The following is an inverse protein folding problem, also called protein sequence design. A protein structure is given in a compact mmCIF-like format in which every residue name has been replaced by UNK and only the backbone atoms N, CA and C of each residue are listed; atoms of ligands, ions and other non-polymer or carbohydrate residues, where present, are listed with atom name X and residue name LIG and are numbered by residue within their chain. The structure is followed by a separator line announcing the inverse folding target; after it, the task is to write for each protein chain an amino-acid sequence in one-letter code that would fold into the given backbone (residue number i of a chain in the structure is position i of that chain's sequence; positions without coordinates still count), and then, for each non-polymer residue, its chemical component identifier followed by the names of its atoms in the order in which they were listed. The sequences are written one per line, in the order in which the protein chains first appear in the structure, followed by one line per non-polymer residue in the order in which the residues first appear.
data_IF_338370160392
#
_entry.id   IF_338370160392
#
_cell.length_a   1.000
_cell.length_b   1.000
_cell.length_c   1.000
_cell.angle_alpha   90.00
_cell.angle_beta   90.00
_cell.angle_gamma   90.00
#
_symmetry.space_group_name_H-M   'P 1'
#
loop_
_entity.id
_entity.type
_entity.pdbx_description
1 polymer ?
#
# COMPACT_ATOMS: atom_id res chain seq x y z
N UNK A 1 39.13 33.05 55.04
CA UNK A 1 37.46 31.99 54.91
C UNK A 1 36.47 32.99 54.47
N UNK A 2 35.55 32.40 53.47
CA UNK A 2 34.69 33.00 52.82
C UNK A 2 34.78 33.77 51.69
N UNK A 3 34.41 33.71 50.34
CA UNK A 3 34.70 34.76 49.70
C UNK A 3 33.43 35.54 49.28
N UNK A 4 33.37 36.49 48.35
CA UNK A 4 32.66 37.10 47.58
C UNK A 4 31.55 36.19 46.34
N UNK A 5 30.42 36.79 46.90
CA UNK A 5 28.99 36.56 45.92
C UNK A 5 28.99 36.01 44.66
N UNK A 6 28.34 35.46 43.70
CA UNK A 6 28.24 35.20 42.55
C UNK A 6 26.97 35.04 42.43
N UNK A 7 26.07 36.17 41.94
CA UNK A 7 25.00 35.71 41.29
C UNK A 7 24.61 34.82 40.25
N UNK A 8 23.23 33.86 40.55
CA UNK A 8 22.50 33.29 40.07
C UNK A 8 22.42 33.81 38.34
N UNK A 9 23.10 34.19 37.63
CA UNK A 9 22.96 33.87 36.30
C UNK A 9 22.25 32.52 36.24
N UNK A 10 20.86 33.29 35.61
CA UNK A 10 19.87 32.38 34.83
C UNK A 10 20.67 31.96 33.73
N UNK A 11 21.26 31.15 33.54
CA UNK A 11 22.00 30.15 32.60
C UNK A 11 20.81 29.53 31.56
N UNK A 12 20.23 30.62 30.81
CA UNK A 12 19.56 30.14 29.58
C UNK A 12 19.58 28.57 29.65
N UNK A 13 18.54 27.86 29.41
CA UNK A 13 17.93 26.40 29.40
C UNK A 13 17.57 27.04 27.98
N UNK A 14 19.11 26.66 27.19
CA UNK A 14 18.75 26.88 25.67
C UNK A 14 17.72 25.81 25.00
N UNK A 15 16.48 26.34 24.63
CA UNK A 15 15.41 25.88 23.83
C UNK A 15 16.09 25.11 22.98
N UNK A 16 16.03 23.43 23.60
CA UNK A 16 16.53 22.51 22.69
C UNK A 16 15.17 21.86 22.03
N UNK A 17 13.94 22.29 22.41
CA UNK A 17 13.26 21.88 21.68
C UNK A 17 13.52 22.03 19.89
N UNK A 18 13.05 20.91 19.11
CA UNK A 18 12.92 20.82 18.07
C UNK A 18 11.90 21.97 17.54
N UNK A 19 11.72 22.45 16.23
CA UNK A 19 10.63 22.88 15.66
C UNK A 19 9.63 21.91 15.48
N UNK A 20 9.99 21.12 15.27
CA UNK A 20 8.43 19.43 15.10
C UNK A 20 7.53 19.64 16.22
N UNK A 21 8.59 19.88 17.37
CA UNK A 21 7.74 19.49 18.63
C UNK A 21 6.75 20.73 19.21
N UNK A 22 6.95 21.95 18.65
CA UNK A 22 5.62 22.86 18.96
C UNK A 22 4.66 22.58 17.62
N UNK A 23 4.88 21.93 16.39
CA UNK A 23 3.96 21.74 15.94
C UNK A 23 2.91 20.39 15.80
N UNK A 24 4.07 19.52 16.40
CA UNK A 24 3.27 18.39 16.33
C UNK A 24 3.70 17.14 17.68
N UNK A 25 3.92 17.45 18.71
CA UNK A 25 4.04 17.07 20.05
C UNK A 25 3.79 15.66 20.36
N UNK A 26 2.53 15.44 20.20
CA UNK A 26 1.61 13.89 20.50
C UNK A 26 1.59 13.56 18.95
N UNK A 27 2.33 12.47 18.64
CA UNK A 27 2.02 11.88 17.68
C UNK A 27 1.70 9.96 17.85
N UNK A 28 1.07 9.37 16.62
CA UNK A 28 1.01 8.53 17.18
C UNK A 28 2.03 6.84 15.94
N UNK A 29 2.81 8.04 15.44
CA UNK A 29 4.19 7.28 14.45
C UNK A 29 5.40 8.33 14.12
N UNK A 30 6.08 7.36 14.34
CA UNK A 30 7.44 8.88 13.75
C UNK A 30 8.20 7.97 12.93
N UNK A 31 9.13 8.31 11.63
CA UNK A 31 10.09 8.13 11.26
C UNK A 31 11.78 8.76 11.29
N UNK A 32 12.56 8.13 11.87
CA UNK A 32 13.61 8.95 11.76
C UNK A 32 14.72 8.36 11.08
N UNK A 33 15.40 9.01 10.17
CA UNK A 33 16.64 9.38 9.58
C UNK A 33 17.33 10.24 9.45
N UNK A 34 18.21 9.40 9.13
CA UNK A 34 20.31 10.11 9.58
C UNK A 34 20.89 10.25 8.82
N UNK A 35 22.14 10.90 8.25
CA UNK A 35 23.13 10.69 7.36
C UNK A 35 24.08 12.22 8.15
N UNK A 36 25.57 11.45 7.91
CA UNK A 36 27.21 12.38 8.36
C UNK A 36 27.12 12.65 6.93
N UNK A 37 27.01 14.15 7.02
CA UNK A 37 27.71 14.94 5.39
C UNK A 37 29.06 16.06 6.04
N UNK A 38 30.02 15.44 5.03
CA UNK A 38 31.50 15.72 5.05
C UNK A 38 31.40 17.35 4.26
N UNK A 39 30.52 18.03 4.76
CA UNK A 39 30.14 19.81 4.95
C UNK A 39 29.59 20.25 5.76
N UNK A 40 29.85 21.47 6.09
CA UNK A 40 29.38 22.76 6.61
C UNK A 40 27.96 22.30 6.67
N UNK A 41 27.43 23.30 7.71
CA UNK A 41 25.97 23.20 7.89
C UNK A 41 25.53 23.89 6.69
N UNK A 42 25.93 24.99 6.38
CA UNK A 42 25.20 26.38 5.78
C UNK A 42 25.21 25.44 4.48
N UNK A 43 26.67 25.32 3.56
CA UNK A 43 26.55 24.62 2.34
C UNK A 43 25.59 23.06 2.44
N UNK A 44 25.20 22.12 3.43
CA UNK A 44 24.46 21.26 3.88
C UNK A 44 22.65 21.63 3.75
N UNK A 45 22.73 22.49 4.26
CA UNK A 45 20.91 23.48 4.73
C UNK A 45 21.07 24.03 3.02
N UNK A 46 21.30 24.49 2.42
CA UNK A 46 21.41 24.92 0.46
C UNK A 46 21.11 23.72 0.34
N UNK A 47 21.72 22.80 -0.24
CA UNK A 47 22.17 21.42 -0.47
C UNK A 47 20.77 20.57 -0.34
N UNK A 48 20.08 20.82 1.02
CA UNK A 48 18.70 20.57 1.49
C UNK A 48 17.30 21.03 1.18
N UNK A 49 17.71 22.23 0.86
CA UNK A 49 16.48 23.40 -0.06
C UNK A 49 16.25 23.15 -1.29
N UNK A 50 17.48 22.79 -2.02
CA UNK A 50 17.95 23.14 -3.79
C UNK A 50 17.65 21.33 -4.22
N UNK A 51 17.98 20.23 -3.66
CA UNK A 51 17.58 19.19 -3.28
C UNK A 51 16.13 18.58 -4.02
N UNK A 52 16.37 18.17 -5.67
CA UNK A 52 15.33 17.63 -6.51
C UNK A 52 14.35 16.59 -5.56
N UNK A 53 13.42 16.21 -5.15
CA UNK A 53 13.22 15.08 -4.30
C UNK A 53 12.71 13.86 -5.50
N UNK A 54 12.43 14.27 -6.86
CA UNK A 54 11.88 13.19 -7.70
C UNK A 54 12.92 13.09 -8.63
N UNK A 55 14.33 13.42 -8.25
CA UNK A 55 15.22 12.84 -9.08
C UNK A 55 16.16 11.48 -8.41
N UNK A 56 15.05 10.97 -7.55
CA UNK A 56 15.40 10.35 -6.79
C UNK A 56 15.63 8.56 -7.46
N UNK A 57 16.09 8.66 -8.91
CA UNK A 57 16.17 7.43 -9.34
C UNK A 57 15.12 6.40 -9.31
N UNK A 58 14.70 5.25 -10.43
CA UNK A 58 13.84 4.79 -11.41
C UNK A 58 12.82 4.30 -10.45
N UNK A 59 13.07 3.71 -9.31
CA UNK A 59 12.24 3.29 -7.87
C UNK A 59 10.87 4.52 -7.53
N UNK A 60 12.05 5.57 -7.42
CA UNK A 60 10.91 6.64 -6.84
C UNK A 60 10.03 7.12 -7.64
N UNK A 61 10.51 7.25 -9.39
CA UNK A 61 9.15 7.04 -10.09
C UNK A 61 8.39 6.18 -10.50
N UNK A 62 8.71 5.18 -10.33
CA UNK A 62 7.93 3.94 -10.21
C UNK A 62 6.81 3.92 -8.90
N UNK A 63 7.22 4.42 -8.16
CA UNK A 63 6.34 4.65 -6.67
C UNK A 63 5.70 5.50 -6.77
N UNK A 64 5.76 6.66 -7.37
CA UNK A 64 5.24 7.74 -7.70
C UNK A 64 3.69 7.37 -8.77
N UNK A 65 4.53 6.70 -9.69
CA UNK A 65 3.95 6.24 -11.06
C UNK A 65 2.79 5.45 -10.15
N UNK A 66 3.11 4.17 -9.62
CA UNK A 66 2.18 2.87 -8.81
C UNK A 66 1.17 3.69 -7.71
N UNK A 67 1.39 5.15 -7.37
CA UNK A 67 0.76 5.93 -6.16
C UNK A 67 -0.45 6.71 -7.54
N UNK A 68 -0.32 7.08 -8.64
CA UNK A 68 -0.85 7.94 -8.97
C UNK A 68 -1.42 7.43 -10.46
N UNK A 69 -1.40 6.08 -10.32
CA UNK A 69 -1.90 5.57 -11.83
C UNK A 69 -3.52 4.66 -11.31
N UNK A 70 -3.74 4.76 -10.63
CA UNK A 70 -5.24 4.39 -10.19
C UNK A 70 -5.99 5.83 -10.95
N UNK A 71 -5.26 6.94 -10.33
CA UNK A 71 -6.19 8.77 -10.22
C UNK A 71 -5.74 9.11 -11.90
N UNK A 72 -4.63 8.90 -12.52
CA UNK A 72 -4.23 9.08 -14.00
C UNK A 72 -5.05 8.38 -15.15
N UNK A 73 -5.33 7.30 -14.39
CA UNK A 73 -6.27 6.12 -15.47
C UNK A 73 -7.96 6.71 -15.47
N UNK A 74 -7.91 7.33 -14.19
CA UNK A 74 -9.20 7.40 -13.76
C UNK A 74 -9.40 9.13 -14.38
N UNK A 75 -8.90 9.96 -14.61
CA UNK A 75 -9.04 11.22 -15.30
C UNK A 75 -9.06 11.16 -16.63
N UNK A 76 -7.89 10.43 -17.11
CA UNK A 76 -8.18 9.87 -18.48
C UNK A 76 -9.39 9.01 -19.48
N UNK A 77 -9.69 8.39 -18.19
CA UNK A 77 -11.39 7.45 -19.05
C UNK A 77 -12.28 8.46 -18.71
N UNK A 78 -12.17 9.56 -17.36
CA UNK A 78 -13.33 10.97 -17.24
C UNK A 78 -13.40 11.92 -18.49
N UNK A 79 -12.60 11.83 -19.31
CA UNK A 79 -12.44 12.75 -20.57
C UNK A 79 -12.08 14.21 -19.96
N UNK A 80 -11.29 14.21 -18.43
CA UNK A 80 -10.83 15.97 -17.93
C UNK A 80 -9.27 15.61 -18.04
N UNK A 81 -8.87 16.73 -19.22
CA UNK A 81 -7.72 17.16 -18.91
C UNK A 81 -6.94 17.78 -17.50
N UNK A 82 -6.33 16.56 -17.11
CA UNK A 82 -5.35 16.85 -15.85
C UNK A 82 -4.50 18.09 -16.43
N UNK A 83 -4.24 19.14 -15.73
CA UNK A 83 -2.91 19.57 -15.45
C UNK A 83 -1.72 19.05 -15.52
N UNK A 84 -0.88 19.42 -16.22
CA UNK A 84 0.72 18.82 -16.52
C UNK A 84 0.91 18.80 -14.80
N UNK A 85 1.61 17.58 -14.94
CA UNK A 85 2.39 17.01 -13.24
C UNK A 85 3.47 18.38 -13.19
N UNK A 86 4.20 19.01 -11.98
CA UNK A 86 5.24 19.55 -11.88
C UNK A 86 6.19 18.93 -12.30
N UNK A 87 7.31 18.98 -13.17
CA UNK A 87 8.69 18.03 -13.90
C UNK A 87 9.31 18.59 -12.45
N UNK A 88 9.20 18.92 -11.05
CA UNK A 88 10.36 18.95 -9.80
C UNK A 88 10.22 19.15 -8.63
N UNK A 89 9.93 18.68 -7.22
CA UNK A 89 9.40 18.64 -6.66
C UNK A 89 10.65 18.96 -5.72
N UNK A 90 11.22 20.46 -5.48
CA UNK A 90 12.29 21.12 -4.83
C UNK A 90 11.28 21.36 -3.05
N UNK A 91 12.31 20.98 -2.18
CA UNK A 91 11.65 21.04 -1.22
C UNK A 91 11.07 22.68 -0.37
N UNK A 92 11.32 23.66 -1.41
CA UNK A 92 11.64 25.09 -1.20
C UNK A 92 10.15 25.10 -2.35
N UNK A 93 9.29 24.12 -3.04
CA UNK A 93 8.97 24.60 -3.95
C UNK A 93 7.04 23.63 -2.99
N UNK A 94 7.48 22.91 -2.17
CA UNK A 94 6.63 21.78 -1.48
C UNK A 94 5.21 22.95 -0.73
N UNK A 95 5.80 24.01 -0.22
CA UNK A 95 5.11 24.77 0.54
C UNK A 95 4.40 25.69 -0.95
N UNK A 96 4.68 25.74 -1.31
CA UNK A 96 3.80 26.63 -2.86
C UNK A 96 2.74 25.79 -3.51
N UNK A 97 2.58 24.59 -2.77
CA UNK A 97 1.50 23.42 -3.32
C UNK A 97 0.35 23.76 -2.34
N UNK A 98 -0.88 23.28 -2.70
CA UNK A 98 -2.37 23.75 -2.35
C UNK A 98 -2.36 22.51 -1.39
N UNK A 99 -1.38 21.18 -1.31
CA UNK A 99 -1.24 19.83 -0.34
C UNK A 99 -0.07 20.29 0.80
N UNK A 100 0.38 20.95 0.60
CA UNK A 100 1.37 21.13 1.94
C UNK A 100 1.63 22.72 2.65
N UNK A 101 1.68 22.63 3.87
CA UNK A 101 2.15 23.82 4.65
C UNK A 101 3.04 23.78 5.13
N UNK A 102 3.37 25.29 4.78
CA UNK A 102 4.87 25.54 5.29
C UNK A 102 4.44 25.71 6.86
N UNK A 103 5.05 25.14 7.73
CA UNK A 103 4.75 25.26 9.44
C UNK A 103 5.74 26.08 9.89
N UNK A 104 7.04 26.17 10.14
CA UNK A 104 7.96 26.61 10.52
C UNK A 104 9.70 26.64 9.74
N UNK A 105 10.11 27.99 9.87
CA UNK A 105 11.95 27.84 9.30
C UNK A 105 12.75 28.54 10.06
N UNK A 106 14.18 27.51 10.73
CA UNK A 106 15.18 28.16 11.21
C UNK A 106 15.96 28.34 10.50
N UNK A 107 16.50 29.17 9.25
CA UNK A 107 17.70 29.03 8.49
C UNK A 107 19.08 28.69 8.89
N UNK A 108 19.37 27.52 8.37
CA UNK A 108 20.68 27.10 8.86
C UNK A 108 20.53 26.10 9.74
N UNK A 109 19.55 25.79 10.19
CA UNK A 109 18.95 24.53 11.18
C UNK A 109 18.30 23.44 11.48
N UNK A 110 16.75 24.36 10.70
CA UNK A 110 15.66 23.34 10.67
C UNK A 110 14.30 23.87 9.95
N UNK A 111 14.05 22.70 8.85
CA UNK A 111 12.90 23.18 8.34
C UNK A 111 11.58 22.35 8.57
N UNK A 112 10.58 22.65 9.00
CA UNK A 112 9.36 22.15 9.00
C UNK A 112 8.18 22.24 8.56
N UNK A 113 7.73 21.18 7.79
CA UNK A 113 6.65 21.56 6.61
C UNK A 113 5.47 20.10 7.27
N UNK A 114 4.43 20.58 6.79
CA UNK A 114 3.25 19.35 7.34
C UNK A 114 2.14 19.58 6.34
N UNK A 115 1.32 18.46 6.78
CA UNK A 115 0.45 18.29 5.85
C UNK A 115 -0.89 17.34 6.80
N UNK A 116 -2.28 17.78 6.04
CA UNK A 116 -3.44 17.60 6.89
C UNK A 116 -3.99 16.73 5.71
N UNK A 117 -4.67 15.30 6.16
CA UNK A 117 -5.43 14.12 5.03
C UNK A 117 -5.51 13.05 4.94
N UNK A 118 -6.26 12.41 4.40
CA UNK A 118 -6.41 11.19 4.79
C UNK A 118 -5.55 10.45 3.80
N UNK A 119 -4.66 10.12 4.15
CA UNK A 119 -3.52 9.49 3.54
C UNK A 119 -3.57 8.24 3.14
N UNK A 120 -4.66 7.38 3.55
CA UNK A 120 -5.00 5.73 3.67
C UNK A 120 -5.76 5.80 2.27
N UNK A 121 -6.47 6.87 2.03
CA UNK A 121 -7.29 6.69 0.52
C UNK A 121 -6.25 7.01 -0.75
N UNK A 122 -7.02 6.12 -1.75
CA UNK A 122 -6.18 6.52 -3.42
C UNK A 122 -6.12 7.63 -3.99
N UNK A 123 -7.10 8.28 -3.62
CA UNK A 123 -7.43 9.81 -4.03
C UNK A 123 -6.84 10.31 -2.49
N UNK A 124 -5.81 10.97 -2.50
CA UNK A 124 -6.03 11.23 -0.71
C UNK A 124 -6.83 13.03 -0.85
N UNK A 125 -7.79 12.60 -0.09
CA UNK A 125 -8.69 14.13 0.65
C UNK A 125 -7.50 15.11 1.75
N UNK A 126 -7.14 16.17 0.89
CA UNK A 126 -6.34 16.80 1.22
C UNK A 126 -7.07 18.03 2.07
N UNK A 127 -7.17 18.47 3.59
CA UNK A 127 -7.88 19.72 4.37
C UNK A 127 -6.26 20.92 4.40
N UNK A 128 -7.17 21.55 3.17
CA UNK A 128 -6.41 22.88 3.71
C UNK A 128 -6.55 23.59 4.50
N UNK A 129 -5.76 24.41 5.34
CA UNK A 129 -5.55 24.68 6.46
C UNK A 129 -4.62 26.04 6.62
N UNK A 130 -4.63 26.99 7.55
CA UNK A 130 -3.62 28.49 7.53
C UNK A 130 -2.93 27.58 8.71
N UNK A 131 -1.09 27.79 8.50
CA UNK A 131 0.20 27.27 9.31
C UNK A 131 -0.73 27.19 10.91
N UNK A 132 -1.07 28.41 11.22
CA UNK A 132 -0.98 28.55 12.77
C UNK A 132 -2.74 27.62 13.57
N UNK A 133 -3.21 27.23 12.28
CA UNK A 133 -4.22 25.77 12.25
C UNK A 133 -3.87 24.66 12.68
N UNK A 134 -2.75 24.47 11.93
CA UNK A 134 -2.39 23.00 11.70
C UNK A 134 -2.16 22.27 13.19
N UNK A 135 -1.50 22.73 13.91
CA UNK A 135 -1.70 22.19 15.69
C UNK A 135 -2.91 21.96 16.68
N UNK A 136 -3.53 23.13 16.30
CA UNK A 136 -4.93 22.92 16.65
C UNK A 136 -5.88 21.86 16.41
N UNK A 137 -5.71 21.21 14.67
CA UNK A 137 -6.68 20.89 13.95
C UNK A 137 -7.10 19.41 14.68
N UNK A 138 -8.28 19.12 14.51
CA UNK A 138 -8.77 17.92 15.20
C UNK A 138 -10.02 17.21 14.32
N UNK A 139 -9.90 17.78 13.48
CA UNK A 139 -11.74 17.35 12.56
C UNK A 139 -11.76 15.32 12.71
N UNK A 140 -12.27 14.90 12.67
CA UNK A 140 -12.90 13.58 12.65
C UNK A 140 -12.38 12.81 11.42
N UNK A 141 -11.61 11.85 11.40
CA UNK A 141 -11.52 10.95 10.38
C UNK A 141 -10.16 11.45 9.24
N UNK A 142 -9.26 12.58 9.92
CA UNK A 142 -7.83 12.62 9.42
C UNK A 142 -6.42 12.11 9.96
N UNK A 143 -5.50 12.78 9.23
CA UNK A 143 -4.21 12.79 10.10
C UNK A 143 -3.57 13.91 9.45
N UNK A 144 -2.97 14.42 10.62
CA UNK A 144 -1.91 15.47 10.51
C UNK A 144 -0.16 14.52 10.50
N UNK A 145 0.18 15.20 9.46
CA UNK A 145 1.69 14.69 9.03
C UNK A 145 2.29 16.00 9.42
N UNK A 146 3.55 15.92 9.94
CA UNK A 146 4.84 17.21 9.83
C UNK A 146 6.09 16.42 10.09
N UNK A 147 6.77 17.39 9.04
CA UNK A 147 8.23 16.22 8.56
C UNK A 147 9.16 17.84 9.04
N UNK A 148 10.12 17.47 9.99
CA UNK A 148 11.33 18.55 9.77
C UNK A 148 12.65 17.78 9.33
N UNK A 149 13.23 18.40 8.68
CA UNK A 149 14.68 18.29 8.29
C UNK A 149 15.72 19.60 8.74
N UNK A 150 16.69 18.63 9.65
CA UNK A 150 17.52 19.56 10.79
C UNK A 150 18.95 19.69 9.75
N UNK A 151 20.05 20.13 10.30
CA UNK A 151 21.21 20.30 10.22
C UNK A 151 21.85 20.52 11.20
N UNK A 152 23.10 19.71 11.77
CA UNK A 152 23.87 20.29 13.04
C UNK A 152 24.79 19.65 13.01
N UNK A 153 25.81 20.76 13.49
CA UNK A 153 27.40 20.63 13.48
C UNK A 153 27.86 19.33 14.72
N UNK A 154 28.20 18.53 13.68
CA UNK A 154 28.51 17.49 14.85
C UNK A 154 30.56 17.36 14.59
N UNK A 155 31.40 18.66 13.99
CA UNK A 155 32.84 18.88 14.06
C UNK A 155 33.08 19.62 13.20
N UNK A 156 34.44 19.88 12.86
CA UNK A 156 34.76 20.22 11.97
C UNK A 156 34.68 19.87 10.31
N UNK A 157 33.82 20.91 9.91
CA UNK A 157 33.43 20.28 7.94
C UNK A 157 32.63 19.36 7.98
N UNK A 158 31.89 18.74 9.46
CA UNK A 158 30.87 17.47 9.25
C UNK A 158 29.66 18.19 9.78
N UNK A 159 28.52 17.81 9.25
CA UNK A 159 27.18 18.04 9.39
C UNK A 159 25.87 16.74 9.84
N UNK A 160 25.48 16.86 10.98
CA UNK A 160 24.80 15.64 10.94
C UNK A 160 23.15 16.22 10.18
N UNK A 161 23.07 15.13 8.94
CA UNK A 161 21.39 15.87 8.71
C UNK A 161 20.27 15.01 9.22
N UNK A 162 19.35 15.39 9.08
CA UNK A 162 18.23 14.38 9.98
C UNK A 162 17.18 14.85 9.35
N UNK A 163 16.60 13.70 8.76
CA UNK A 163 14.75 13.51 8.62
C UNK A 163 13.97 12.74 9.83
N UNK A 164 13.05 13.83 9.97
CA UNK A 164 11.98 13.27 11.11
C UNK A 164 10.39 13.56 10.59
N UNK A 165 9.81 12.54 10.58
CA UNK A 165 8.19 12.87 10.47
C UNK A 165 7.27 11.91 11.31
N UNK A 166 6.44 13.26 11.44
CA UNK A 166 5.59 12.12 12.61
C UNK A 166 4.32 12.58 11.64
N UNK A 167 3.43 11.46 12.77
CA UNK A 167 2.03 11.26 12.08
C UNK A 167 1.43 11.36 13.65
N UNK A 168 -0.03 12.49 13.55
CA UNK A 168 -1.37 12.12 14.12
C UNK A 168 -2.34 11.61 13.70
N UNK A 169 -3.19 10.86 14.36
CA UNK A 169 -4.41 10.51 13.67
C UNK A 169 -5.84 11.49 14.61
N UNK A 170 -6.24 11.57 14.72
CA UNK A 170 -7.34 13.04 14.69
C UNK A 170 -8.51 12.24 15.56
N UNK A 171 -8.78 10.54 15.52
CA UNK A 171 -9.80 9.32 16.26
C UNK A 171 -9.36 8.03 15.80
N UNK A 172 -9.85 7.31 16.53
CA UNK A 172 -9.84 5.81 16.65
C UNK A 172 -10.13 5.01 15.33
N UNK A 173 -10.55 5.96 14.63
CA UNK A 173 -11.28 5.06 13.40
C UNK A 173 -10.13 5.35 12.17
N UNK A 174 -9.45 6.86 12.26
CA UNK A 174 -8.17 7.10 11.48
C UNK A 174 -7.32 6.33 11.78
N UNK A 175 -7.06 6.35 13.39
CA UNK A 175 -6.10 5.51 13.96
C UNK A 175 -5.80 3.78 13.14
N UNK A 176 -7.09 3.15 13.27
CA UNK A 176 -7.33 1.78 12.34
C UNK A 176 -7.24 1.66 11.03
N UNK A 177 -7.68 2.75 10.68
CA UNK A 177 -7.44 2.70 9.09
C UNK A 177 -5.74 3.06 8.38
N UNK A 178 -5.40 4.12 9.65
CA UNK A 178 -3.77 4.76 9.24
C UNK A 178 -2.53 3.27 9.56
N UNK A 179 -3.36 2.12 10.63
CA UNK A 179 -2.09 1.40 11.09
C UNK A 179 -2.25 0.21 10.29
N UNK A 180 -2.97 0.00 9.19
CA UNK A 180 -2.95 -1.11 8.48
C UNK A 180 -2.31 -0.54 7.30
N UNK A 181 -2.75 1.10 6.30
CA UNK A 181 -1.50 1.42 5.64
C UNK A 181 -0.03 1.54 5.88
N UNK A 182 0.13 1.87 7.35
CA UNK A 182 1.46 1.98 7.80
C UNK A 182 2.24 1.00 7.73
N UNK A 183 1.68 -0.22 8.23
CA UNK A 183 1.99 -1.33 8.18
C UNK A 183 2.81 -1.82 6.93
N UNK A 184 2.46 -1.79 5.86
CA UNK A 184 2.64 -2.00 4.29
C UNK A 184 3.90 -0.74 3.68
N UNK A 185 3.37 0.85 3.95
CA UNK A 185 4.32 1.62 3.78
C UNK A 185 5.43 1.73 4.47
N UNK A 186 5.64 1.85 5.64
CA UNK A 186 6.31 2.06 6.37
C UNK A 186 7.73 1.80 6.23
N UNK A 187 8.39 0.53 5.80
CA UNK A 187 9.55 -0.22 5.32
C UNK A 187 9.72 0.70 3.87
N UNK A 188 8.68 1.21 3.26
CA UNK A 188 9.20 1.37 1.88
C UNK A 188 9.65 3.40 2.24
N UNK A 189 8.54 3.60 2.83
CA UNK A 189 9.11 5.31 3.36
C UNK A 189 10.26 5.89 4.08
N UNK A 190 11.03 4.73 5.13
CA UNK A 190 11.78 4.86 5.77
C UNK A 190 13.56 4.27 4.75
N UNK A 191 13.19 3.76 3.49
CA UNK A 191 14.51 3.31 2.50
C UNK A 191 14.33 4.53 2.07
N UNK A 192 12.83 5.23 1.02
CA UNK A 192 12.88 6.69 0.37
C UNK A 192 13.47 7.57 0.77
N UNK A 193 13.37 7.62 2.05
CA UNK A 193 13.98 9.06 2.77
C UNK A 193 15.44 8.80 3.32
N UNK A 194 15.96 7.78 3.28
CA UNK A 194 17.21 7.24 3.34
C UNK A 194 17.90 7.62 1.85
N UNK A 195 17.56 7.77 1.00
CA UNK A 195 17.74 7.67 -0.59
C UNK A 195 17.85 8.95 -0.04
N UNK A 196 16.52 9.71 -0.45
CA UNK A 196 16.70 11.53 -0.02
C UNK A 196 17.89 12.14 0.75
N UNK A 197 18.25 11.64 1.90
CA UNK A 197 19.35 12.13 2.63
C UNK A 197 20.55 11.31 1.91
N UNK A 198 21.00 10.45 1.00
CA UNK A 198 21.94 10.26 0.51
C UNK A 198 22.17 10.52 -0.80
N UNK A 199 21.49 11.56 -1.01
CA UNK A 199 21.60 12.41 -2.46
C UNK A 199 22.00 13.95 -1.81
N UNK A 200 21.44 14.24 -0.84
CA UNK A 200 21.81 15.74 0.00
C UNK A 200 22.96 15.79 0.36
N UNK A 201 23.51 14.72 1.02
CA UNK A 201 24.60 13.89 1.81
C UNK A 201 25.58 14.35 -0.21
N UNK A 202 25.26 13.48 -1.43
CA UNK A 202 26.27 13.71 -2.07
C UNK A 202 26.23 14.80 -3.00
N UNK A 203 24.97 15.94 -2.77
CA UNK A 203 24.68 17.49 -3.73
C UNK A 203 25.80 18.21 -2.52
N UNK A 204 25.81 18.09 -1.04
CA UNK A 204 26.48 18.44 -0.32
C UNK A 204 28.28 19.13 -0.53
N UNK A 205 28.67 17.45 -0.12
CA UNK A 205 29.56 16.75 -0.25
C UNK A 205 30.21 17.44 -1.52
N UNK A 206 29.81 17.46 -2.69
CA UNK A 206 29.99 18.00 -3.99
C UNK A 206 30.46 19.42 -4.02
N UNK A 207 29.46 20.24 -3.56
CA UNK A 207 29.48 21.84 -3.46
C UNK A 207 30.74 22.20 -2.81
N UNK A 208 30.81 21.32 -1.47
CA UNK A 208 31.87 21.62 -0.74
C UNK A 208 33.64 21.43 -1.08
N UNK A 209 33.46 20.32 -2.12
CA UNK A 209 34.58 19.74 -2.94
C UNK A 209 34.94 20.94 -3.95
N UNK A 210 33.66 21.60 -4.42
CA UNK A 210 34.20 22.82 -5.52
C UNK A 210 34.87 23.81 -5.40
N UNK A 211 33.95 24.09 -3.80
CA UNK A 211 34.53 25.70 -3.39
C UNK A 211 35.49 25.73 -2.95
N UNK A 212 36.50 23.94 -2.53
CA UNK A 212 37.91 24.12 -1.77
C UNK A 212 38.59 23.86 -2.82
N UNK A 213 38.06 23.85 -4.40
CA UNK A 213 38.88 23.66 -5.37
C UNK A 213 39.22 24.91 -6.76
N UNK A 214 38.38 26.51 -6.70
CA UNK A 214 38.57 27.00 -7.59
C UNK A 214 39.16 28.38 -6.89
N UNK A 215 39.96 28.78 -7.44
CA UNK A 215 40.19 29.43 -8.91
C UNK A 215 41.71 28.81 -9.60
N UNK A 216 41.39 28.27 -10.92
CA UNK A 216 42.14 27.92 -12.07
C UNK A 216 42.15 26.41 -12.79
N UNK A 217 41.30 27.77 -14.04
CA UNK A 217 41.21 26.29 -14.78
C UNK A 217 42.08 25.05 -15.15
N UNK A 218 41.26 24.08 -15.69
CA UNK A 218 41.93 23.32 -16.64
C UNK A 218 40.99 21.87 -17.33
N UNK A 219 40.21 21.98 -18.25
CA UNK A 219 39.72 20.81 -18.40
C UNK A 219 40.20 19.23 -18.93
N UNK A 220 40.17 17.93 -18.56
CA UNK A 220 40.67 17.20 -18.76
C UNK A 220 39.04 15.44 -18.62
N UNK A 221 38.90 15.33 -19.13
CA UNK A 221 37.62 13.99 -19.29
C UNK A 221 38.01 12.20 -18.19
N UNK A 222 36.61 11.69 -18.14
CA UNK A 222 36.39 10.60 -17.60
C UNK A 222 36.74 9.44 -16.24
N UNK A 223 36.00 9.76 -15.72
CA UNK A 223 35.65 8.73 -15.12
C UNK A 223 34.35 7.92 -14.19
N UNK A 224 33.85 7.80 -15.48
CA UNK A 224 32.54 6.70 -15.09
C UNK A 224 32.42 5.66 -13.81
N UNK A 225 33.00 5.94 -12.67
CA UNK A 225 32.84 4.97 -11.34
C UNK A 225 31.89 4.77 -11.06
N UNK A 226 31.57 3.22 -11.55
CA UNK A 226 30.56 2.30 -11.10
C UNK A 226 30.68 2.13 -10.04
N UNK A 227 30.29 2.65 -8.63
CA UNK A 227 31.13 2.50 -7.46
C UNK A 227 29.95 0.92 -6.84
N UNK A 228 30.99 0.27 -6.39
CA UNK A 228 30.09 -0.93 -5.85
C UNK A 228 28.56 -0.71 -5.10
N UNK A 229 27.85 -0.07 -4.86
CA UNK A 229 26.72 0.10 -4.27
C UNK A 229 25.65 -0.58 -5.36
N UNK A 230 26.21 -0.13 -6.72
CA UNK A 230 24.60 -0.56 -7.60
C UNK A 230 25.13 -2.33 -7.59
N UNK A 231 25.92 -2.72 -7.72
CA UNK A 231 26.08 -4.04 -7.77
C UNK A 231 25.33 -5.26 -6.29
N UNK A 232 25.85 -4.20 -4.86
CA UNK A 232 25.00 -4.83 -4.10
C UNK A 232 23.41 -4.52 -4.09
N UNK A 233 22.90 -3.59 -4.42
CA UNK A 233 21.60 -3.20 -4.94
C UNK A 233 21.07 -4.23 -5.64
N UNK A 234 21.43 -4.73 -6.52
CA UNK A 234 21.03 -5.43 -7.84
C UNK A 234 21.05 -7.09 -7.52
N UNK A 235 21.97 -7.26 -6.20
CA UNK A 235 21.84 -8.32 -5.84
C UNK A 235 20.73 -8.34 -4.53
N UNK A 236 20.67 -7.03 -4.03
CA UNK A 236 19.55 -7.04 -2.57
C UNK A 236 18.31 -7.29 -3.33
N UNK A 237 17.98 -6.29 -3.84
CA UNK A 237 16.62 -6.89 -5.31
C UNK A 237 16.63 -8.51 -5.64
N UNK A 238 17.61 -9.07 -5.94
CA UNK A 238 17.56 -10.17 -7.05
C UNK A 238 17.05 -11.18 -5.76
N UNK A 239 18.12 -10.72 -4.62
CA UNK A 239 17.80 -11.59 -3.45
C UNK A 239 15.98 -11.62 -2.84
N UNK A 240 15.80 -10.19 -2.75
CA UNK A 240 14.30 -9.89 -2.52
C UNK A 240 13.05 -10.41 -3.22
N UNK A 241 13.24 -10.41 -4.92
CA UNK A 241 12.59 -10.97 -5.78
C UNK A 241 12.94 -12.81 -6.05
N UNK A 242 13.80 -13.09 -5.58
CA UNK A 242 14.15 -14.03 -5.30
C UNK A 242 13.22 -15.21 -3.89
N UNK A 243 13.66 -14.06 -2.86
CA UNK A 243 12.55 -14.76 -1.80
C UNK A 243 10.99 -14.91 -2.10
N UNK A 244 10.57 -13.73 -2.49
CA UNK A 244 9.65 -13.80 -2.87
C UNK A 244 9.05 -14.84 -4.11
N UNK A 245 9.69 -14.80 -5.26
CA UNK A 245 9.40 -15.84 -5.99
C UNK A 245 9.50 -17.51 -5.52
N UNK A 246 10.16 -17.62 -5.03
CA UNK A 246 10.78 -19.09 -4.53
C UNK A 246 10.31 -19.42 -3.00
N UNK A 247 10.07 -18.19 -2.17
CA UNK A 247 9.63 -18.49 -0.46
C UNK A 247 7.70 -17.88 -0.08
N UNK A 248 7.29 -16.59 -0.83
CA UNK A 248 6.20 -16.22 -0.52
C UNK A 248 5.54 -16.78 -1.61
N UNK A 249 5.61 -16.63 -2.75
CA UNK A 249 4.91 -17.14 -3.54
C UNK A 249 4.05 -18.28 -3.78
N UNK A 250 5.16 -19.36 -3.63
CA UNK A 250 4.46 -20.49 -3.80
C UNK A 250 3.80 -20.67 -2.55
N UNK A 251 4.29 -20.11 -1.66
CA UNK A 251 3.28 -20.34 0.08
C UNK A 251 2.24 -20.20 -0.09
N UNK A 252 1.90 -18.45 -0.28
CA UNK A 252 0.37 -17.61 -0.63
C UNK A 252 -0.81 -18.16 -1.54
N UNK A 253 -0.07 -18.93 -3.00
CA UNK A 253 -0.90 -19.69 -3.79
C UNK A 253 -1.67 -20.95 -3.87
N UNK A 254 -0.90 -21.41 -2.31
CA UNK A 254 -1.45 -22.84 -2.02
C UNK A 254 -2.08 -22.44 -0.66
N UNK A 255 -2.33 -21.74 -0.17
CA UNK A 255 -2.34 -21.02 1.16
C UNK A 255 -3.52 -22.00 1.78
N UNK A 256 -3.20 -23.22 2.94
CA UNK A 256 -4.34 -23.76 3.42
C UNK A 256 -4.56 -25.02 2.84
N UNK A 257 -3.69 -25.46 1.45
CA UNK A 257 -4.30 -26.59 0.98
C UNK A 257 -3.20 -27.67 1.60
N UNK A 258 -3.67 -28.74 1.89
CA UNK A 258 -3.14 -29.85 1.98
C UNK A 258 -2.38 -30.56 0.97
N UNK A 259 -0.72 -31.03 1.15
CA UNK A 259 -0.09 -31.68 0.15
C UNK A 259 -0.39 -32.65 -0.66
N UNK A 260 -1.37 -33.63 -0.17
CA UNK A 260 -1.92 -34.36 -1.17
C UNK A 260 -3.10 -34.03 -2.25
N UNK A 261 -3.70 -32.65 -2.03
CA UNK A 261 -4.61 -32.07 -2.64
C UNK A 261 -4.03 -31.00 -3.76
N UNK A 262 -2.90 -31.02 -3.22
CA UNK A 262 -2.51 -30.02 -4.63
C UNK A 262 -2.69 -29.64 -5.70
N UNK A 263 -2.47 -31.07 -6.17
CA UNK A 263 -2.49 -31.39 -7.31
C UNK A 263 -3.42 -32.14 -8.02
N UNK A 264 -4.42 -32.16 -7.03
CA UNK A 264 -6.31 -33.34 -7.48
C UNK A 264 -6.80 -32.73 -8.33
N UNK A 265 -7.50 -33.10 -9.03
CA UNK A 265 -8.33 -32.40 -9.95
C UNK A 265 -9.85 -31.49 -9.73
N UNK A 266 -10.19 -30.69 -9.55
CA UNK A 266 -11.15 -30.14 -8.99
C UNK A 266 -12.30 -29.57 -10.13
N UNK A 267 -13.93 -29.63 -9.42
CA UNK A 267 -14.83 -29.43 -10.65
C UNK A 267 -13.60 -27.80 -11.15
N UNK A 268 -14.10 -27.66 -12.21
CA UNK A 268 -14.58 -26.46 -13.34
C UNK A 268 -13.09 -26.65 -13.84
N UNK A 269 -11.79 -27.48 -13.64
CA UNK A 269 -10.91 -27.50 -14.14
C UNK A 269 -10.70 -27.60 -15.75
N UNK A 270 -11.33 -28.50 -15.80
CA UNK A 270 -12.17 -28.65 -17.35
C UNK A 270 -12.59 -27.91 -18.25
N UNK A 271 -12.95 -27.07 -17.81
CA UNK A 271 -13.78 -25.54 -18.24
C UNK A 271 -12.03 -24.59 -18.83
N UNK A 272 -11.11 -24.80 -18.76
CA UNK A 272 -9.71 -24.26 -18.49
C UNK A 272 -8.52 -25.11 -18.31
N UNK A 273 -8.50 -26.30 -19.37
CA UNK A 273 -7.63 -26.81 -19.37
C UNK A 273 -6.16 -26.73 -19.31
N UNK A 274 -5.75 -25.75 -19.84
CA UNK A 274 -4.88 -25.65 -20.55
C UNK A 274 -4.21 -23.87 -19.72
N UNK A 275 -5.00 -23.66 -18.30
CA UNK A 275 -4.69 -22.66 -17.60
C UNK A 275 -2.62 -22.83 -17.67
N UNK A 276 -2.84 -21.29 -17.66
CA UNK A 276 -0.65 -21.00 -17.64
C UNK A 276 -0.51 -20.20 -16.09
N UNK A 277 -1.89 -19.98 -15.57
CA UNK A 277 -1.70 -19.38 -13.96
C UNK A 277 -2.93 -20.31 -12.68
N UNK A 278 -2.28 -21.33 -11.66
CA UNK A 278 -3.25 -21.86 -10.86
C UNK A 278 -2.88 -21.18 -9.41
N UNK A 279 -4.32 -21.04 -8.51
CA UNK A 279 -3.94 -20.42 -7.38
C UNK A 279 -4.92 -21.57 -6.97
N UNK A 280 -4.86 -21.83 -6.08
CA UNK A 280 -5.52 -22.81 -4.98
C UNK A 280 -5.59 -22.30 -3.32
N UNK A 281 -6.58 -21.88 -2.30
CA UNK A 281 -6.65 -21.69 -1.47
C UNK A 281 -7.75 -22.74 -0.64
N UNK A 282 -7.52 -23.20 0.56
CA UNK A 282 -8.55 -23.72 1.63
C UNK A 282 -8.36 -23.61 2.58
N UNK A 283 -10.22 -23.44 3.16
CA UNK A 283 -9.49 -23.32 4.96
C UNK A 283 -10.70 -24.42 5.23
N UNK A 284 -10.81 -24.99 6.46
CA UNK A 284 -11.48 -25.82 7.30
C UNK A 284 -12.17 -24.88 8.11
N UNK A 285 -13.64 -25.38 8.21
CA UNK A 285 -14.73 -24.52 8.55
C UNK A 285 -15.42 -25.36 9.61
N UNK A 286 -15.87 -25.54 10.93
CA UNK A 286 -16.28 -26.30 11.94
C UNK A 286 -17.84 -26.54 11.38
N UNK A 287 -18.27 -26.29 10.31
CA UNK A 287 -19.77 -26.40 10.34
C UNK A 287 -19.65 -27.45 8.81
N UNK A 288 -21.23 -28.34 8.85
CA UNK A 288 -21.02 -28.86 7.71
C UNK A 288 -21.20 -27.85 6.93
N UNK A 289 -21.34 -28.83 5.25
CA UNK A 289 -21.62 -28.23 3.79
C UNK A 289 -22.96 -27.48 3.87
N UNK A 290 -24.11 -28.07 3.93
CA UNK A 290 -25.24 -27.52 4.36
C UNK A 290 -25.45 -26.34 4.84
N UNK A 291 -24.53 -26.00 6.18
CA UNK A 291 -24.46 -24.78 6.65
C UNK A 291 -23.55 -23.78 5.96
N UNK A 292 -22.47 -23.94 5.41
CA UNK A 292 -21.57 -23.47 4.43
C UNK A 292 -22.27 -22.73 2.94
N UNK A 293 -22.79 -24.05 2.49
CA UNK A 293 -23.38 -23.59 1.41
C UNK A 293 -24.08 -22.46 0.70
N UNK A 294 -25.40 -22.27 2.00
CA UNK A 294 -25.95 -20.76 1.58
C UNK A 294 -25.31 -19.19 1.30
N UNK A 295 -23.89 -19.28 2.37
CA UNK A 295 -22.84 -17.90 2.17
C UNK A 295 -22.47 -17.96 0.92
N UNK A 296 -21.82 -19.34 0.22
CA UNK A 296 -21.35 -19.05 -1.16
C UNK A 296 -22.14 -18.90 -2.33
N UNK A 297 -23.22 -19.17 -2.56
CA UNK A 297 -24.60 -19.30 -3.31
C UNK A 297 -24.81 -17.74 -2.95
N UNK A 298 -25.11 -16.87 -1.84
CA UNK A 298 -25.46 -15.46 -2.08
C UNK A 298 -24.17 -14.33 -2.14
N UNK A 299 -22.94 -14.72 -2.80
CA UNK A 299 -22.02 -14.05 -2.96
C UNK A 299 -21.90 -13.06 -4.40
N UNK A 300 -22.03 -11.81 -4.17
CA UNK A 300 -21.50 -11.02 -5.16
C UNK A 300 -21.85 -9.75 -5.15
N UNK A 301 -21.85 -8.26 -5.69
CA UNK A 301 -22.24 -7.19 -5.94
C UNK A 301 -23.64 -7.47 -6.11
N UNK A 302 -23.84 -6.23 -5.11
CA UNK A 302 -25.96 -6.68 -4.85
C UNK A 302 -26.22 -7.79 -4.46
N UNK A 303 -25.73 -8.32 -3.93
CA UNK A 303 -25.87 -10.01 -3.58
C UNK A 303 -25.85 -9.95 -2.04
N UNK A 304 -25.27 -10.72 -1.23
CA UNK A 304 -25.08 -11.38 0.13
C UNK A 304 -23.25 -10.68 0.40
N UNK A 305 -22.51 -9.89 -0.65
CA UNK A 305 -21.30 -9.25 -0.85
C UNK A 305 -20.71 -10.55 -0.74
N UNK A 306 -18.91 -9.86 -0.58
CA UNK A 306 -18.04 -10.79 -0.44
C UNK A 306 -17.60 -11.17 0.86
N UNK A 307 -18.08 -10.43 1.52
CA UNK A 307 -17.55 -10.83 3.07
C UNK A 307 -15.92 -10.58 3.91
N UNK A 308 -15.48 -9.55 3.19
CA UNK A 308 -14.08 -9.28 3.12
C UNK A 308 -14.13 -7.80 3.39
N UNK A 309 -13.35 -7.06 3.24
CA UNK A 309 -12.88 -5.64 3.48
C UNK A 309 -13.80 -4.50 3.31
N UNK A 310 -14.88 -4.74 3.12
CA UNK A 310 -16.42 -3.93 2.17
C UNK A 310 -15.75 -2.25 2.03
N UNK A 311 -15.13 -2.12 3.91
CA UNK A 311 -14.71 -0.43 3.45
C UNK A 311 -13.76 0.00 2.45
N UNK A 312 -12.75 -1.29 2.20
CA UNK A 312 -11.28 -0.93 1.87
C UNK A 312 -12.07 -0.55 0.02
N UNK A 313 -13.37 -2.18 -0.55
CA UNK A 313 -13.76 -2.32 -1.62
C UNK A 313 -14.58 -1.07 -1.95
N UNK A 314 -15.75 -0.53 -1.43
CA UNK A 314 -16.30 0.54 -1.46
C UNK A 314 -15.33 2.29 -1.13
N UNK A 315 -14.32 2.35 -0.59
CA UNK A 315 -13.62 3.34 -0.90
C UNK A 315 -12.69 3.39 -2.67
N UNK A 316 -12.84 2.23 -3.02
CA UNK A 316 -12.44 2.36 -4.50
C UNK A 316 -13.39 2.43 -5.48
N UNK A 317 -15.20 2.37 -4.76
CA UNK A 317 -15.93 2.37 -5.63
C UNK A 317 -16.92 0.96 -6.04
N UNK A 318 -16.30 0.04 -5.49
CA UNK A 318 -17.30 -1.55 -5.64
C UNK A 318 -18.23 -1.36 -5.21
N UNK A 319 -18.95 -0.56 -4.84
CA UNK A 319 -20.32 -0.92 -4.21
C UNK A 319 -20.58 -2.03 -3.48
N UNK A 320 -19.82 -2.75 -2.98
CA UNK A 320 -19.84 -3.58 -1.86
C UNK A 320 -20.85 -4.07 -0.18
N UNK A 321 -21.72 -4.41 -0.39
CA UNK A 321 -22.42 -4.33 1.05
C UNK A 321 -22.45 -5.72 1.36
N UNK A 322 -21.49 -6.26 2.46
CA UNK A 322 -21.50 -7.59 3.07
C UNK A 322 -23.05 -7.66 4.11
N UNK A 323 -23.54 -8.51 4.17
CA UNK A 323 -24.88 -9.44 5.14
C UNK A 323 -24.38 -10.25 5.77
N UNK A 324 -25.05 -9.53 7.57
CA UNK A 324 -24.34 -10.95 8.29
C UNK A 324 -25.59 -12.10 8.38
N UNK A 325 -26.08 -12.53 7.79
CA UNK A 325 -27.52 -13.27 7.24
C UNK A 325 -27.91 -13.72 5.99
N UNK A 326 -28.12 -15.14 5.92
CA UNK A 326 -29.14 -16.05 4.82
C UNK A 326 -30.18 -14.70 4.94
N UNK A 327 -29.84 -14.61 3.17
CA UNK A 327 -31.15 -13.99 2.63
C UNK A 327 -31.92 -15.07 1.36
N UNK A 328 -33.42 -15.50 2.22
CA UNK A 328 -33.97 -16.48 1.55
C UNK A 328 -34.02 -16.08 -0.18
N UNK A 329 -33.94 -14.75 -0.52
CA UNK A 329 -34.24 -14.46 -2.29
C UNK A 329 -33.07 -14.73 -2.97
N UNK A 330 -31.83 -14.60 -2.66
CA UNK A 330 -30.67 -15.18 -3.35
C UNK A 330 -30.69 -16.64 -3.33
N UNK A 331 -31.31 -17.44 -2.40
CA UNK A 331 -30.74 -18.78 -2.62
C UNK A 331 -31.30 -19.65 -3.72
N UNK A 332 -32.02 -18.70 -4.72
CA UNK A 332 -32.13 -19.66 -5.59
C UNK A 332 -31.18 -19.41 -6.99
N UNK A 333 -30.23 -19.79 -6.70
CA UNK A 333 -29.27 -19.68 -7.85
C UNK A 333 -28.86 -20.69 -8.90
N UNK A 334 -28.95 -20.61 -10.38
CA UNK A 334 -28.84 -21.17 -11.40
C UNK A 334 -27.50 -21.11 -12.19
N UNK A 335 -27.60 -22.59 -13.43
CA UNK A 335 -26.53 -22.38 -13.80
C UNK A 335 -26.75 -21.53 -15.23
N UNK A 336 -26.25 -20.56 -15.56
CA UNK A 336 -26.07 -19.13 -15.82
C UNK A 336 -26.33 -17.79 -15.58
N UNK A 337 -26.78 -17.82 -14.20
CA UNK A 337 -26.94 -16.79 -13.56
C UNK A 337 -25.42 -16.11 -13.56
N UNK A 338 -25.86 -14.46 -13.61
CA UNK A 338 -24.77 -13.54 -13.00
C UNK A 338 -24.29 -12.96 -12.07
N UNK A 339 -22.80 -13.67 -11.45
CA UNK A 339 -22.36 -12.96 -10.35
C UNK A 339 -21.70 -11.73 -10.47
N UNK A 340 -21.92 -10.26 -10.34
CA UNK A 340 -21.24 -9.11 -10.18
C UNK A 340 -20.01 -9.41 -9.04
N UNK A 341 -18.67 -9.03 -9.67
CA UNK A 341 -17.84 -8.67 -8.94
C UNK A 341 -17.29 -7.33 -8.64
N UNK A 342 -18.06 -6.71 -9.05
CA UNK A 342 -18.09 -5.31 -9.48
C UNK A 342 -19.52 -4.22 -9.91
N UNK A 343 -19.76 -2.96 -9.88
CA UNK A 343 -20.99 -2.36 -10.05
C UNK A 343 -20.41 -1.79 -11.62
N UNK A 344 -21.68 -1.77 -12.95
CA UNK A 344 -21.47 -2.26 -14.36
C UNK A 344 -20.90 -0.91 -14.33
N UNK A 345 -20.68 0.37 -13.47
CA UNK A 345 -20.40 1.52 -14.24
C UNK A 345 -18.89 1.70 -13.23
N UNK A 346 -18.07 0.64 -12.97
CA UNK A 346 -17.00 0.98 -12.34
C UNK A 346 -15.74 0.91 -13.06
N UNK A 347 -15.29 1.51 -12.51
CA UNK A 347 -13.70 2.40 -13.75
C UNK A 347 -13.40 0.77 -14.04
N UNK A 348 -12.73 0.51 -15.43
CA UNK A 348 -12.09 -0.97 -15.74
C UNK A 348 -12.55 -1.92 -15.68
N UNK A 349 -14.20 -2.03 -15.40
CA UNK A 349 -15.27 -3.02 -15.71
C UNK A 349 -15.25 -3.55 -16.73
N UNK A 350 -15.09 -4.67 -16.82
CA UNK A 350 -15.32 -5.42 -18.39
C UNK A 350 -16.36 -6.74 -18.20
N UNK A 351 -16.30 -7.28 -19.49
CA UNK A 351 -17.52 -8.34 -18.94
C UNK A 351 -17.37 -9.17 -18.37
N UNK A 352 -15.78 -9.80 -18.08
CA UNK A 352 -15.55 -10.74 -17.38
C UNK A 352 -15.61 -10.43 -16.00
N UNK A 353 -15.79 -8.95 -15.88
CA UNK A 353 -16.08 -8.77 -14.28
C UNK A 353 -18.00 -9.06 -13.76
N UNK A 354 -18.25 -9.88 -14.64
CA UNK A 354 -20.15 -10.29 -14.32
C UNK A 354 -19.67 -11.75 -15.00
N UNK A 355 -19.08 -12.02 -14.19
CA UNK A 355 -19.20 -14.16 -14.23
C UNK A 355 -20.28 -14.39 -14.13
N UNK A 356 -20.72 -15.22 -14.99
CA UNK A 356 -21.52 -16.47 -14.76
C UNK A 356 -21.22 -17.47 -14.25
N UNK A 357 -22.48 -18.78 -13.82
CA UNK A 357 -22.63 -19.50 -12.84
C UNK A 357 -22.00 -20.79 -14.34
N UNK A 358 -21.33 -21.15 -14.36
CA UNK A 358 -20.55 -22.42 -15.35
C UNK A 358 -21.25 -23.89 -15.23
N UNK A 359 -21.14 -24.02 -13.39
CA UNK A 359 -21.55 -24.84 -13.49
C UNK A 359 -22.11 -25.09 -11.67
N UNK A 360 -23.06 -26.02 -11.15
CA UNK A 360 -23.39 -25.76 -9.60
C UNK A 360 -24.02 -27.33 -9.30
N UNK A 361 -23.20 -27.54 -8.46
CA UNK A 361 -23.73 -28.83 -7.85
C UNK A 361 -23.79 -28.83 -6.49
N UNK A 362 -25.05 -28.51 -5.59
CA UNK A 362 -25.58 -27.88 -4.71
C UNK A 362 -24.45 -28.66 -3.14
N UNK A 363 -24.33 -28.34 -2.40
CA UNK A 363 -23.30 -28.21 -1.13
C UNK A 363 -21.99 -28.98 -1.79
N UNK A 364 -21.27 -28.79 -2.90
CA UNK A 364 -20.23 -29.14 -3.31
C UNK A 364 -19.64 -28.32 -4.16
N UNK A 365 -20.26 -27.67 -5.26
CA UNK A 365 -19.46 -26.63 -6.00
C UNK A 365 -20.34 -25.50 -6.85
N UNK A 366 -19.27 -24.51 -6.84
CA UNK A 366 -19.69 -23.30 -7.41
C UNK A 366 -18.54 -23.11 -8.26
N UNK A 367 -18.95 -22.93 -9.63
CA UNK A 367 -18.19 -22.73 -10.40
C UNK A 367 -18.54 -21.11 -11.57
N UNK A 368 -17.44 -20.67 -11.44
CA UNK A 368 -17.79 -18.99 -12.17
C UNK A 368 -16.53 -19.03 -13.31
N UNK A 369 -17.43 -18.49 -14.74
CA UNK A 369 -16.32 -18.32 -15.41
C UNK A 369 -16.54 -16.59 -15.72
N UNK A 370 -16.14 -15.77 -16.67
CA UNK A 370 -16.48 -14.75 -17.53
C UNK A 370 -16.89 -15.23 -18.83
N UNK A 371 -18.08 -14.50 -19.57
CA UNK A 371 -18.59 -14.76 -20.91
C UNK A 371 -18.04 -14.92 -22.04
N UNK A 372 -18.24 -15.79 -22.92
CA UNK A 372 -17.45 -16.12 -23.79
C UNK A 372 -17.30 -17.42 -24.27
N UNK A 373 -16.68 -18.02 -25.33
CA UNK A 373 -16.37 -19.25 -25.58
C UNK A 373 -15.24 -20.14 -25.22
N UNK A 374 -14.44 -18.65 -24.97
CA UNK A 374 -12.84 -19.26 -24.41
C UNK A 374 -12.82 -18.32 -23.41
N UNK A 375 -12.99 -18.93 -21.46
CA UNK A 375 -13.02 -18.04 -20.88
C UNK A 375 -11.12 -17.44 -20.35
N UNK A 376 -10.85 -16.63 -20.16
CA UNK A 376 -9.86 -15.78 -19.46
C UNK A 376 -9.47 -16.39 -18.11
N UNK A 377 -10.29 -17.06 -17.04
CA UNK A 377 -10.62 -17.31 -15.79
C UNK A 377 -11.45 -18.49 -15.65
N UNK A 378 -11.29 -18.86 -14.24
CA UNK A 378 -12.51 -19.57 -13.69
C UNK A 378 -12.27 -19.67 -11.97
N UNK A 379 -13.37 -19.51 -11.54
CA UNK A 379 -13.11 -19.56 -10.17
C UNK A 379 -14.28 -20.71 -9.89
N UNK A 380 -13.69 -21.67 -8.92
CA UNK A 380 -14.37 -22.88 -8.48
C UNK A 380 -14.03 -22.45 -7.00
N UNK A 381 -15.16 -23.00 -6.56
CA UNK A 381 -15.39 -22.91 -4.61
C UNK A 381 -16.26 -24.17 -4.67
N UNK A 382 -15.51 -24.97 -4.35
CA UNK A 382 -15.66 -26.62 -3.71
C UNK A 382 -15.48 -27.08 -2.36
N UNK A 383 -16.49 -27.55 -2.01
CA UNK A 383 -16.78 -28.18 -0.09
C UNK A 383 -16.79 -29.42 -0.59
N UNK A 384 -15.35 -29.97 0.47
CA UNK A 384 -15.37 -31.58 0.61
C UNK A 384 -15.66 -31.57 2.07
N UNK A 385 -16.86 -32.48 2.45
CA UNK A 385 -16.87 -32.90 3.91
C UNK A 385 -15.63 -33.73 4.60
N UNK A 386 -14.94 -33.02 5.44
CA UNK A 386 -13.84 -33.96 6.04
C UNK A 386 -14.88 -34.90 7.43
N UNK A 387 -16.13 -34.45 8.27
CA UNK A 387 -16.64 -35.26 9.19
C UNK A 387 -18.02 -34.98 8.58
N UNK A 388 -18.89 -35.04 10.01
CA UNK A 388 -20.35 -34.71 9.75
C UNK A 388 -20.52 -33.30 9.93
N UNK A 389 -19.41 -32.62 10.80
CA UNK A 389 -19.66 -31.49 11.31
C UNK A 389 -18.68 -30.32 11.09
N UNK A 390 -17.49 -31.05 9.94
CA UNK A 390 -16.41 -30.00 9.30
C UNK A 390 -16.39 -30.35 7.71
N UNK A 391 -16.31 -28.98 7.47
CA UNK A 391 -16.15 -28.75 5.86
C UNK A 391 -14.61 -28.16 5.39
N UNK A 392 -14.00 -28.91 4.59
CA UNK A 392 -12.67 -28.11 3.37
C UNK A 392 -13.66 -27.14 2.46
N UNK A 393 -13.42 -26.04 2.84
CA UNK A 393 -13.55 -25.22 1.50
C UNK A 393 -12.56 -24.61 0.38
N UNK A 394 -12.46 -25.43 -0.54
CA UNK A 394 -11.37 -25.03 -1.64
C UNK A 394 -11.92 -23.50 -2.26
N UNK A 395 -10.87 -22.55 -2.77
CA UNK A 395 -11.30 -21.72 -3.85
C UNK A 395 -10.06 -22.02 -4.85
N UNK A 396 -10.33 -22.06 -6.03
CA UNK A 396 -9.54 -22.52 -7.16
C UNK A 396 -9.37 -21.54 -8.24
N UNK A 397 -8.81 -20.41 -8.53
CA UNK A 397 -8.40 -20.01 -9.56
C UNK A 397 -7.64 -20.33 -10.39
N UNK A 398 -8.04 -20.45 -11.84
CA UNK A 398 -7.57 -21.37 -13.08
C UNK A 398 -7.66 -19.55 -14.14
N UNK A 399 -6.21 -19.60 -15.06
CA UNK A 399 -6.25 -18.43 -15.62
C UNK A 399 -5.14 -18.04 -16.91
N UNK A 400 -5.57 -17.33 -18.05
CA UNK A 400 -4.55 -16.52 -19.02
C UNK A 400 -4.50 -16.07 -18.37
N UNK A 401 -3.36 -14.97 -18.01
CA UNK A 401 -3.52 -14.08 -17.72
C UNK A 401 -3.04 -12.80 -18.90
N UNK A 402 -2.16 -13.63 -20.27
CA UNK A 402 -2.36 -12.96 -21.56
C UNK A 402 -3.63 -13.04 -22.38
N UNK A 403 -4.56 -13.60 -21.56
CA UNK A 403 -6.41 -13.07 -22.34
C UNK A 403 -7.03 -12.77 -21.33
N UNK A 404 -7.20 -12.28 -20.29
CA UNK A 404 -7.59 -11.57 -19.17
C UNK A 404 -7.91 -10.10 -19.29
N UNK A 405 -8.78 -9.06 -19.27
CA UNK A 405 -8.94 -7.88 -19.17
C UNK A 405 -9.25 -7.59 -17.46
N UNK A 406 -9.27 -8.55 -16.87
CA UNK A 406 -9.47 -8.27 -15.55
C UNK A 406 -8.09 -8.52 -14.77
N UNK A 407 -7.62 -7.60 -13.94
CA UNK A 407 -6.20 -7.56 -13.76
C UNK A 407 -5.33 -6.93 -14.73
N UNK A 408 -3.90 -6.08 -14.17
CA UNK A 408 -3.59 -5.27 -15.09
C UNK A 408 -2.50 -5.20 -16.18
N UNK A 409 -2.81 -6.75 -16.94
CA UNK A 409 -1.89 -8.05 -17.41
C UNK A 409 -2.52 -7.56 -19.12
N UNK A 410 -2.41 -6.05 -19.20
CA UNK A 410 -2.27 -5.68 -21.01
C UNK A 410 -0.73 -5.38 -21.09
N UNK A 411 -0.88 -5.40 -22.33
CA UNK A 411 0.40 -5.23 -22.84
C UNK A 411 1.53 -4.28 -22.16
N UNK A 412 2.95 -4.33 -21.58
CA UNK A 412 3.39 -3.23 -21.24
C UNK A 412 4.98 -3.28 -20.82
N UNK A 413 5.50 -2.27 -20.68
CA UNK A 413 7.03 -2.48 -20.14
C UNK A 413 7.39 -3.50 -18.84
N UNK A 414 8.36 -4.17 -19.10
CA UNK A 414 8.60 -5.42 -18.03
C UNK A 414 8.58 -4.95 -16.68
N UNK A 415 9.32 -3.74 -16.15
CA UNK A 415 8.75 -2.95 -15.32
C UNK A 415 7.37 -3.03 -14.74
N UNK A 416 6.80 -2.77 -15.41
CA UNK A 416 5.04 -2.85 -14.76
C UNK A 416 4.67 -4.20 -14.59
N UNK A 417 4.68 -5.00 -15.91
CA UNK A 417 4.80 -6.52 -15.38
C UNK A 417 5.53 -6.95 -13.49
N UNK A 418 6.68 -6.36 -13.26
CA UNK A 418 7.53 -6.92 -11.95
C UNK A 418 6.50 -6.29 -11.24
N UNK A 419 6.03 -4.54 -11.16
CA UNK A 419 5.63 -4.06 -10.21
C UNK A 419 3.95 -4.87 -10.23
N UNK A 420 3.42 -5.39 -11.03
CA UNK A 420 2.03 -5.55 -10.95
C UNK A 420 1.84 -7.05 -10.35
N UNK A 421 3.20 -7.46 -10.57
CA UNK A 421 3.12 -9.22 -10.22
C UNK A 421 3.65 -9.18 -8.86
N UNK A 422 3.78 -8.29 -7.92
CA UNK A 422 4.88 -7.91 -6.89
C UNK A 422 3.21 -7.56 -5.89
N UNK A 423 2.13 -6.87 -6.42
CA UNK A 423 1.03 -5.60 -5.78
C UNK A 423 -0.03 -6.88 -5.79
N UNK A 424 -0.51 -6.97 -7.39
CA UNK A 424 -2.02 -7.20 -7.67
C UNK A 424 -1.95 -9.36 -6.89
N UNK A 425 -0.98 -9.72 -6.83
CA UNK A 425 -1.50 -11.26 -6.14
C UNK A 425 -1.43 -11.34 -4.60
N UNK A 426 -0.27 -10.50 -4.32
CA UNK A 426 -0.91 -10.54 -2.94
C UNK A 426 -1.41 -9.60 -1.99
N UNK A 427 -2.34 -8.96 -2.97
CA UNK A 427 -3.75 -8.07 -2.74
C UNK A 427 -4.69 -9.22 -2.83
N UNK A 428 -4.94 -9.57 -4.21
CA UNK A 428 -5.52 -10.81 -4.11
C UNK A 428 -5.78 -11.71 -3.23
N UNK A 429 -4.76 -12.20 -2.74
CA UNK A 429 -4.77 -13.59 -1.97
C UNK A 429 -5.31 -12.50 -0.43
N UNK A 430 -4.87 -11.66 -0.54
CA UNK A 430 -5.22 -11.00 1.38
C UNK A 430 -7.07 -10.17 1.24
N UNK A 431 -7.86 -10.39 -0.22
CA UNK A 431 -8.89 -10.18 0.04
C UNK A 431 -9.85 -11.54 -0.27
N UNK A 432 -9.00 -12.54 -0.93
CA UNK A 432 -9.47 -14.04 -1.00
C UNK A 432 -9.61 -14.62 0.50
N UNK A 433 -8.54 -14.46 0.76
CA UNK A 433 -8.47 -14.96 2.04
C UNK A 433 -9.21 -14.60 3.47
N UNK A 434 -9.46 -13.37 3.33
CA UNK A 434 -10.52 -12.15 4.06
C UNK A 434 -11.65 -12.68 3.92
N UNK A 435 -12.34 -12.93 2.70
CA UNK A 435 -13.61 -13.75 2.13
C UNK A 435 -13.99 -14.91 2.81
N UNK A 436 -12.58 -16.15 2.04
CA UNK A 436 -12.85 -17.27 2.75
C UNK A 436 -12.65 -16.95 4.64
N UNK A 437 -11.92 -16.31 5.40
CA UNK A 437 -12.34 -16.53 6.77
C UNK A 437 -14.22 -15.87 7.25
N UNK A 438 -13.94 -15.11 6.29
CA UNK A 438 -15.57 -14.98 6.82
C UNK A 438 -16.43 -15.17 6.29
N UNK A 439 -16.84 -16.41 5.47
CA UNK A 439 -17.67 -17.13 5.22
C UNK A 439 -17.62 -18.19 6.15
N UNK A 440 -15.87 -18.67 6.96
CA UNK A 440 -15.86 -20.07 7.88
C UNK A 440 -16.58 -19.23 9.27
N UNK A 441 -16.12 -17.89 9.51
CA UNK A 441 -16.86 -16.98 10.99
C UNK A 441 -18.60 -17.17 10.94
N UNK A 442 -18.98 -17.17 9.96
CA UNK A 442 -20.36 -16.94 9.58
C UNK A 442 -21.68 -18.45 9.50
N UNK A 443 -20.60 -19.21 9.30
CA UNK A 443 -21.10 -20.67 9.43
C UNK A 443 -20.80 -21.37 10.30
N UNK A 444 -20.04 -21.19 10.71
CA UNK A 444 -19.64 -21.41 12.30
C UNK A 444 -20.57 -20.80 13.84
N UNK A 445 -20.87 -19.74 13.19
CA UNK A 445 -21.83 -18.82 13.86
C UNK A 445 -23.17 -19.01 13.97
N UNK A 446 -23.66 -19.42 12.72
CA UNK A 446 -24.58 -20.50 12.70
C UNK A 446 -25.23 -21.34 12.87
N UNK A 447 -24.23 -22.19 13.37
CA UNK A 447 -24.48 -23.90 14.03
C UNK A 447 -24.75 -23.93 15.02
N UNK A 448 -23.55 -22.65 15.91
CA UNK A 448 -23.91 -22.30 17.37
C UNK A 448 -24.99 -21.81 17.81
N UNK A 449 -25.87 -21.05 17.30
CA UNK A 449 -27.07 -20.96 17.30
C UNK A 449 -28.33 -21.88 17.46
N UNK A 450 -28.15 -22.82 16.30
CA UNK A 450 -28.85 -23.82 15.82
C UNK A 450 -29.16 -25.56 17.01
N UNK A 451 -27.72 -25.41 17.68
CA UNK A 451 -27.55 -26.12 18.47
C UNK A 451 -27.94 -25.46 19.60
N UNK A 452 -27.52 -24.57 20.37
CA UNK A 452 -28.70 -23.38 21.29
C UNK A 452 -29.62 -23.60 21.16
N UNK A 453 -30.88 -23.65 19.61
CA UNK A 453 -31.94 -23.71 19.87
C UNK A 453 -32.87 -25.37 19.99
N UNK A 454 -31.53 -26.41 19.71
CA UNK A 454 -31.97 -27.77 19.76
C UNK A 454 -31.85 -28.55 21.38
N UNK A 455 -31.03 -27.36 22.28
CA UNK A 455 -30.76 -27.98 23.70
C UNK A 455 -31.22 -27.86 24.65
#
# INVERSE_FOLDING_TARGET
MMGPAFGSSASTEADTSMLIDRHLPEFDVTVVRHAVVDADPETTYDAMLTADLLDTGPIVRALERLRTAPMVVSQRLRGVSGEPEPEQLRFIDVSKTDEWLHLEDAPGEEFVFGAVGKFWQPAIEWRQLEPDAFAAFDEPGYAKLAISLSVRSVGEGRTLLSYEARTATTDERARRNFRWYWRVIRPFAGYLMSRVLERIKADAERQASRDATEPSADVDNRAHSNGPSSRRIATAMLVLVATYHFGVRPWHRRWGVPASDVEAPLPGDDLLPDATDLVTHAIEIDAPTEAVWPWLVQLGQGRGGFYSYDWLENAVGADIHTVDRIVPELQDLEEGDTIRLAPEDYPGSSPESAPTVAHLDPERALVLRPPGESPAWTWAFVLESIDEDTTRLFARMRSKPRQSSIGPFTEGSPLRTITNYLFWEPAHFVMERKMLTGIKRRAEQAKQIDSFSTA
#
